data_IF_716060974815
#
_entry.id   IF_716060974815
#
_cell.length_a   1.000
_cell.length_b   1.000
_cell.length_c   1.000
_cell.angle_alpha   90.00
_cell.angle_beta   90.00
_cell.angle_gamma   90.00
#
_symmetry.space_group_name_H-M   'P 1'
#
loop_
_entity.id
_entity.type
_entity.pdbx_description
1 polymer ?
#
# COMPACT_ATOMS: atom_id res chain seq x y z
N UNK A 1 19.54 4.07 -1.24
CA UNK A 1 17.85 4.55 -0.74
C UNK A 1 17.19 4.36 -1.90
N UNK A 2 16.23 3.34 -3.04
CA UNK A 2 15.28 3.07 -3.65
C UNK A 2 14.33 3.76 -3.72
N UNK A 3 13.92 4.94 -5.10
CA UNK A 3 12.65 5.49 -4.59
C UNK A 3 12.00 5.57 -6.30
N UNK A 4 12.47 4.47 -7.04
CA UNK A 4 11.99 4.68 -8.86
C UNK A 4 10.12 4.00 -8.39
N UNK A 5 9.82 3.95 -9.30
CA UNK A 5 8.88 2.85 -9.77
C UNK A 5 8.91 1.51 -9.40
N UNK A 6 7.80 1.02 -9.00
CA UNK A 6 8.24 -0.75 -8.12
C UNK A 6 8.80 -1.62 -9.59
N UNK A 7 8.11 -1.04 -11.30
CA UNK A 7 8.34 -1.71 -12.58
C UNK A 7 9.86 -1.59 -12.78
N UNK A 8 10.41 -0.78 -12.03
CA UNK A 8 12.11 -0.59 -12.54
C UNK A 8 13.15 -0.87 -11.39
N UNK A 9 12.45 -1.12 -10.10
CA UNK A 9 13.21 -1.81 -9.05
C UNK A 9 13.88 -2.84 -9.58
N UNK A 10 14.06 -3.85 -9.96
CA UNK A 10 15.02 -5.23 -10.63
C UNK A 10 16.08 -4.45 -11.61
N UNK A 11 15.20 -3.90 -12.77
CA UNK A 11 16.37 -3.70 -13.66
C UNK A 11 17.52 -2.28 -13.06
N UNK A 12 17.11 -1.58 -12.09
CA UNK A 12 17.77 -0.48 -11.03
C UNK A 12 18.91 -1.31 -10.57
N UNK A 13 18.62 -2.35 -9.74
CA UNK A 13 19.32 -2.80 -9.36
C UNK A 13 20.22 -3.65 -9.86
N UNK A 14 19.95 -4.33 -10.63
CA UNK A 14 20.97 -5.48 -11.78
C UNK A 14 21.89 -4.53 -12.14
N UNK A 15 21.54 -3.08 -12.60
CA UNK A 15 22.34 -2.42 -12.99
C UNK A 15 23.71 -1.63 -12.50
N UNK A 16 23.73 -1.93 -10.84
CA UNK A 16 24.73 -1.79 -10.44
C UNK A 16 25.13 -2.75 -8.79
N UNK A 17 24.28 -3.65 -8.90
CA UNK A 17 24.84 -5.01 -8.21
C UNK A 17 26.67 -4.96 -7.85
N UNK A 18 26.97 -5.24 -8.76
CA UNK A 18 28.41 -5.92 -9.16
C UNK A 18 29.17 -4.66 -7.80
N UNK A 19 28.98 -3.71 -7.85
CA UNK A 19 29.16 -2.47 -6.95
C UNK A 19 29.30 -2.64 -5.66
N UNK A 20 28.07 -3.26 -5.12
CA UNK A 20 27.84 -2.89 -3.62
C UNK A 20 28.71 -3.63 -3.20
N UNK A 21 29.05 -3.39 -1.78
CA UNK A 21 29.81 -4.18 -0.98
C UNK A 21 28.66 -4.72 0.59
N UNK A 22 29.10 -5.68 1.23
CA UNK A 22 27.82 -6.24 1.96
C UNK A 22 27.68 -5.20 3.31
N UNK A 23 28.61 -4.83 3.35
CA UNK A 23 28.62 -3.87 4.66
C UNK A 23 27.17 -2.46 3.82
N UNK A 24 26.93 -2.58 2.63
CA UNK A 24 26.02 -1.33 2.59
C UNK A 24 24.21 -2.06 2.82
N UNK A 25 23.84 -0.92 3.29
CA UNK A 25 21.99 -1.39 3.61
C UNK A 25 21.50 -0.66 2.49
N UNK A 26 20.45 -1.38 2.20
CA UNK A 26 19.35 -1.34 1.08
C UNK A 26 18.24 -0.81 1.52
N UNK A 27 18.06 0.41 1.22
CA UNK A 27 16.59 1.45 1.92
C UNK A 27 15.43 1.11 0.76
N UNK A 28 14.29 0.63 0.46
CA UNK A 28 13.32 0.71 -0.20
C UNK A 28 12.28 1.65 0.29
N UNK A 29 12.12 2.77 -0.52
CA UNK A 29 11.03 3.58 0.12
C UNK A 29 10.03 3.69 -0.82
N UNK A 30 9.86 2.62 -2.01
CA UNK A 30 9.13 2.60 -3.44
C UNK A 30 7.87 1.15 -2.37
N UNK A 31 6.51 1.84 -3.02
CA UNK A 31 5.26 0.99 -2.76
C UNK A 31 4.83 0.47 -3.73
N UNK A 32 4.83 -0.87 -3.79
CA UNK A 32 3.89 -1.50 -5.01
C UNK A 32 4.68 -2.95 -4.98
N UNK A 33 4.26 -3.69 -6.27
CA UNK A 33 4.26 -5.35 -6.24
C UNK A 33 5.43 -5.64 -7.81
N UNK A 34 6.06 -5.93 -7.71
CA UNK A 34 6.88 -6.81 -8.84
C UNK A 34 5.94 -7.88 -9.90
N UNK A 35 5.20 -7.61 -10.84
CA UNK A 35 4.71 -7.79 -11.53
C UNK A 35 5.11 -10.02 -11.65
N UNK A 36 4.16 -10.70 -12.30
CA UNK A 36 4.24 -12.24 -12.69
C UNK A 36 4.98 -13.18 -11.45
N UNK A 37 5.53 -12.77 -10.12
CA UNK A 37 6.07 -13.27 -9.55
C UNK A 37 5.04 -12.79 -7.60
N UNK A 38 4.76 -11.64 -7.81
CA UNK A 38 3.89 -11.21 -6.47
C UNK A 38 5.20 -10.95 -5.63
N UNK A 39 5.76 -10.32 -6.11
CA UNK A 39 7.25 -10.13 -4.92
C UNK A 39 7.17 -8.38 -4.35
N UNK A 40 7.06 -8.19 -3.26
CA UNK A 40 7.59 -6.92 -2.67
C UNK A 40 8.89 -6.90 -2.82
N UNK A 41 9.23 -4.77 -2.87
CA UNK A 41 10.85 -4.42 -3.55
C UNK A 41 11.82 -5.17 -2.63
N UNK A 42 11.60 -5.37 -1.32
CA UNK A 42 12.35 -6.29 -0.21
C UNK A 42 13.13 -7.28 -0.83
N UNK A 43 11.90 -8.26 -0.85
CA UNK A 43 12.05 -9.48 -1.70
C UNK A 43 13.00 -9.43 -2.73
N UNK A 44 12.57 -8.18 -4.01
CA UNK A 44 13.43 -8.27 -5.33
C UNK A 44 15.25 -7.77 -5.13
N UNK A 45 15.00 -6.90 -3.55
CA UNK A 45 16.32 -6.68 -3.17
C UNK A 45 17.38 -7.99 -2.69
N UNK A 46 16.72 -8.58 -1.94
CA UNK A 46 17.17 -9.71 -0.82
C UNK A 46 17.67 -10.76 -2.03
N UNK A 47 16.56 -10.97 -2.95
CA UNK A 47 17.10 -12.12 -3.95
C UNK A 47 18.15 -11.55 -5.19
N UNK A 48 18.30 -10.20 -5.38
CA UNK A 48 19.65 -9.77 -6.02
C UNK A 48 20.89 -9.19 -5.46
N UNK A 49 20.80 -8.91 -3.89
CA UNK A 49 21.88 -8.58 -2.95
C UNK A 49 21.68 -9.30 -1.82
N UNK A 50 21.62 -11.07 -1.83
CA UNK A 50 21.39 -11.61 -0.51
C UNK A 50 22.65 -10.88 0.63
N UNK A 51 23.75 -10.85 -0.05
CA UNK A 51 24.75 -10.65 1.29
C UNK A 51 24.46 -8.67 2.06
N UNK A 52 23.23 -7.93 1.24
CA UNK A 52 23.24 -6.65 1.75
C UNK A 52 21.74 -6.36 3.16
N UNK A 53 22.36 -5.89 3.81
CA UNK A 53 20.50 -5.80 4.70
C UNK A 53 20.00 -5.12 4.23
N UNK A 54 18.66 -5.23 4.26
CA UNK A 54 17.75 -4.87 3.28
C UNK A 54 16.75 -4.26 4.40
N UNK A 55 15.90 -2.59 4.68
CA UNK A 55 15.25 -2.06 5.10
C UNK A 55 13.84 -1.40 4.34
N UNK A 56 13.34 -1.01 4.51
CA UNK A 56 11.92 -0.73 3.96
C UNK A 56 11.17 0.72 4.94
N UNK A 57 10.72 1.47 4.04
CA UNK A 57 10.01 3.07 4.63
C UNK A 57 8.85 2.93 4.04
N UNK A 58 8.03 2.88 4.97
CA UNK A 58 6.47 3.29 4.43
C UNK A 58 5.60 3.70 5.91
N UNK A 59 4.56 4.54 5.59
CA UNK A 59 3.98 4.96 6.51
C UNK A 59 3.30 6.12 5.72
N UNK A 60 2.99 7.51 6.75
CA UNK A 60 2.07 8.44 6.08
C UNK A 60 3.04 9.63 5.34
N UNK A 61 3.53 9.55 4.68
CA UNK A 61 5.07 10.50 3.75
C UNK A 61 4.14 11.34 2.55
N UNK A 62 3.24 12.00 2.98
CA UNK A 62 3.06 13.24 2.02
C UNK A 62 4.38 13.99 2.15
N UNK A 63 4.93 13.95 0.95
CA UNK A 63 6.48 14.86 0.50
C UNK A 63 6.15 16.31 0.56
N UNK A 64 5.11 16.58 -0.05
CA UNK A 64 5.00 18.54 -0.07
C UNK A 64 5.09 18.76 1.41
N UNK A 65 4.17 17.95 2.62
CA UNK A 65 4.03 18.17 4.11
C UNK A 65 5.14 18.13 4.78
N UNK A 66 6.42 17.28 4.62
CA UNK A 66 7.44 16.78 5.34
C UNK A 66 8.27 18.11 4.64
N UNK A 67 8.91 18.37 3.19
CA UNK A 67 9.57 19.57 2.88
C UNK A 67 8.72 20.82 3.46
N UNK A 68 7.73 21.05 4.08
CA UNK A 68 7.42 22.33 4.48
C UNK A 68 7.62 22.00 6.36
N UNK A 69 7.94 20.77 6.27
CA UNK A 69 8.53 20.21 8.14
C UNK A 69 7.20 20.37 8.67
N UNK A 70 6.44 20.39 8.18
CA UNK A 70 5.40 19.61 9.11
C UNK A 70 4.72 18.49 9.91
N UNK A 71 4.86 18.29 11.20
CA UNK A 71 4.67 16.88 12.11
C UNK A 71 4.42 15.85 11.31
N UNK A 72 5.82 15.24 11.26
CA UNK A 72 5.10 13.49 10.33
C UNK A 72 5.79 12.41 11.07
N UNK A 73 5.07 11.21 10.74
CA UNK A 73 6.14 10.10 11.33
C UNK A 73 6.64 9.25 10.09
N UNK A 74 6.96 8.11 10.32
CA UNK A 74 7.12 7.15 9.00
C UNK A 74 7.72 5.57 10.19
N UNK A 75 7.99 4.98 9.71
CA UNK A 75 7.91 3.25 10.11
C UNK A 75 9.10 2.62 9.21
N UNK A 76 10.24 2.31 9.81
CA UNK A 76 11.54 1.40 9.45
C UNK A 76 11.14 0.05 9.60
N UNK A 77 11.21 -1.12 8.71
CA UNK A 77 10.64 -2.45 8.83
C UNK A 77 12.28 -2.76 8.14
N UNK A 78 13.09 -3.94 9.17
CA UNK A 78 14.31 -5.09 8.50
C UNK A 78 14.27 -6.09 9.50
N UNK A 79 14.63 -7.10 9.10
CA UNK A 79 14.60 -8.27 10.15
C UNK A 79 16.17 -7.55 10.65
N UNK A 80 16.77 -6.48 10.44
CA UNK A 80 18.11 -6.31 11.09
C UNK A 80 17.99 -5.16 11.77
N UNK A 81 18.49 -5.28 13.04
CA UNK A 81 17.65 -4.78 14.76
C UNK A 81 18.95 -3.61 14.59
N UNK A 82 20.09 -2.98 14.28
CA UNK A 82 21.24 -2.50 14.44
C UNK A 82 20.69 -1.53 13.26
N UNK A 83 20.25 -2.12 12.07
CA UNK A 83 20.34 -1.43 10.59
C UNK A 83 18.76 -0.45 11.49
N UNK A 84 18.01 -1.21 11.84
CA UNK A 84 16.53 -0.11 12.52
C UNK A 84 16.62 0.85 13.09
N UNK A 85 18.04 1.00 14.05
CA UNK A 85 18.48 1.62 15.19
C UNK A 85 19.33 2.91 14.63
N UNK A 86 19.96 2.64 13.31
CA UNK A 86 20.59 3.53 12.93
C UNK A 86 20.07 4.13 12.04
N UNK A 87 19.05 3.61 11.39
CA UNK A 87 18.10 4.30 10.59
C UNK A 87 17.26 5.19 11.85
N UNK A 88 16.41 4.89 12.96
CA UNK A 88 16.08 5.74 13.61
C UNK A 88 16.84 6.75 13.41
N UNK A 89 18.00 6.70 14.00
CA UNK A 89 18.45 7.51 14.57
C UNK A 89 19.03 8.65 13.42
N UNK A 90 19.35 8.29 12.21
CA UNK A 90 20.00 9.33 11.32
C UNK A 90 18.91 9.94 10.68
N UNK A 91 17.21 9.30 10.65
CA UNK A 91 16.51 10.29 9.47
C UNK A 91 15.58 10.96 10.95
N UNK A 92 15.21 10.51 12.18
CA UNK A 92 14.55 11.38 12.89
C UNK A 92 14.92 12.81 13.37
N UNK A 93 14.43 13.70 13.11
CA UNK A 93 14.46 15.01 13.97
C UNK A 93 13.28 15.52 14.35
N UNK A 94 13.33 16.91 14.74
CA UNK A 94 12.85 17.57 15.75
C UNK A 94 11.08 17.53 14.81
N UNK A 95 10.47 17.43 13.36
CA UNK A 95 9.69 17.13 12.63
C UNK A 95 8.87 16.24 12.16
N UNK A 96 10.30 15.33 12.12
CA UNK A 96 10.03 13.73 11.29
C UNK A 96 10.25 12.98 12.47
N UNK A 97 9.06 12.09 12.81
CA UNK A 97 9.45 10.91 14.12
C UNK A 97 9.41 9.79 13.36
N UNK A 98 10.50 8.67 13.48
CA UNK A 98 10.72 7.66 12.99
C UNK A 98 10.43 6.30 13.73
N UNK A 99 9.70 5.26 13.79
CA UNK A 99 9.50 4.39 14.43
C UNK A 99 9.93 3.25 13.88
N UNK A 100 10.33 2.05 14.71
CA UNK A 100 10.96 0.71 13.75
C UNK A 100 9.81 -0.66 14.00
N UNK A 101 9.99 -1.29 13.17
CA UNK A 101 9.29 -2.74 13.35
C UNK A 101 10.01 -3.66 12.58
N UNK A 102 9.71 -4.93 12.91
CA UNK A 102 10.39 -6.36 12.45
C UNK A 102 9.69 -7.02 11.49
N UNK A 103 8.12 -6.42 11.46
CA UNK A 103 7.93 -7.34 10.28
C UNK A 103 7.90 -6.31 8.88
N UNK A 104 9.05 -7.13 8.58
CA UNK A 104 9.37 -5.68 7.17
C UNK A 104 8.35 -6.23 5.90
N UNK A 105 7.60 -7.55 5.85
CA UNK A 105 6.97 -7.98 4.95
C UNK A 105 5.60 -7.20 4.70
N UNK A 106 4.66 -7.18 6.17
CA UNK A 106 3.44 -6.49 6.27
C UNK A 106 3.50 -5.25 6.53
N UNK A 107 4.63 -4.36 6.84
CA UNK A 107 4.85 -2.89 6.55
C UNK A 107 5.09 -2.54 5.10
N UNK A 108 6.02 -3.13 4.04
CA UNK A 108 5.89 -2.97 2.68
C UNK A 108 4.78 -3.48 2.18
N UNK A 109 3.57 -4.55 2.44
CA UNK A 109 2.30 -4.60 1.68
C UNK A 109 1.25 -4.02 2.12
N UNK A 110 1.08 -3.11 3.25
CA UNK A 110 0.65 -2.26 4.04
C UNK A 110 0.68 -1.09 2.84
N UNK A 111 1.60 -0.36 2.58
CA UNK A 111 2.26 0.30 1.58
C UNK A 111 1.84 0.35 0.53
N UNK A 112 2.00 -1.43 -0.03
CA UNK A 112 1.37 -1.10 -1.54
C UNK A 112 -0.52 -1.60 -1.84
N UNK A 113 -0.95 -2.16 -0.27
CA UNK A 113 -2.19 -2.43 -0.77
C UNK A 113 -3.09 -0.99 -0.85
N UNK A 114 -2.34 0.07 0.09
CA UNK A 114 -3.40 1.01 0.23
C UNK A 114 -3.98 1.96 -0.54
N UNK A 115 -2.97 2.22 -1.99
CA UNK A 115 -3.00 2.47 -2.83
C UNK A 115 -4.18 2.35 -3.99
N UNK A 116 -4.88 0.42 -3.78
CA UNK A 116 -5.89 0.39 -3.88
C UNK A 116 -7.16 0.74 -3.55
N UNK A 117 -7.23 1.10 -2.05
CA UNK A 117 -7.85 2.01 -1.28
C UNK A 117 -8.36 3.25 -1.97
N UNK A 118 -7.10 3.96 -1.82
CA UNK A 118 -7.23 5.32 -2.04
C UNK A 118 -7.91 5.95 -3.57
N UNK A 119 -7.87 4.07 -5.16
CA UNK A 119 -8.59 4.62 -5.91
C UNK A 119 -10.35 4.69 -5.03
N UNK A 120 -10.42 3.65 -3.98
CA UNK A 120 -11.66 3.35 -3.84
C UNK A 120 -12.66 4.71 -3.29
N UNK A 121 -11.84 5.54 -2.27
CA UNK A 121 -12.26 6.61 -2.01
C UNK A 121 -12.72 7.66 -3.07
N UNK A 122 -11.73 7.96 -3.94
CA UNK A 122 -11.86 8.51 -5.08
C UNK A 122 -13.02 8.03 -6.05
N UNK A 123 -13.75 7.14 -6.22
CA UNK A 123 -14.49 6.84 -6.57
C UNK A 123 -15.97 7.21 -5.62
N UNK A 124 -15.70 6.76 -4.49
CA UNK A 124 -17.00 7.54 -3.40
C UNK A 124 -17.45 9.04 -3.69
N UNK A 125 -15.74 10.14 -3.29
CA UNK A 125 -15.71 11.14 -3.63
C UNK A 125 -16.34 11.68 -4.63
N UNK A 126 -16.30 11.09 -5.61
CA UNK A 126 -16.80 11.31 -7.08
C UNK A 126 -18.26 11.02 -7.29
N UNK A 127 -19.07 10.62 -6.61
CA UNK A 127 -20.69 10.30 -6.21
C UNK A 127 -20.72 11.04 -5.18
N UNK A 128 -19.95 11.84 -4.45
CA UNK A 128 -20.94 12.76 -3.65
C UNK A 128 -21.17 11.91 -2.27
N UNK A 129 -20.95 10.86 -2.21
CA UNK A 129 -20.76 10.32 -0.98
C UNK A 129 -20.61 11.04 0.52
N UNK A 130 -21.26 10.51 1.52
CA UNK A 130 -20.65 11.72 2.38
C UNK A 130 -19.95 10.98 3.38
N UNK A 131 -19.52 11.79 4.64
CA UNK A 131 -18.52 11.20 6.13
C UNK A 131 -18.57 9.28 6.37
N UNK A 132 -20.12 9.23 6.60
CA UNK A 132 -20.39 7.75 6.67
C UNK A 132 -20.04 7.23 6.20
N UNK A 133 -19.77 7.02 4.42
CA UNK A 133 -19.58 6.01 3.47
C UNK A 133 -17.80 6.11 3.77
N UNK A 134 -17.37 7.35 3.74
CA UNK A 134 -15.80 7.43 3.93
C UNK A 134 -15.83 6.74 4.86
N UNK A 135 -15.73 7.08 5.80
CA UNK A 135 -15.42 6.01 7.20
C UNK A 135 -15.86 4.99 7.24
N UNK A 136 -17.06 4.23 6.65
CA UNK A 136 -17.10 2.86 6.37
C UNK A 136 -15.91 2.67 5.35
N UNK A 137 -15.84 2.86 4.09
CA UNK A 137 -14.94 2.55 3.20
C UNK A 137 -13.33 2.02 3.79
N UNK A 138 -12.83 3.29 4.58
CA UNK A 138 -11.63 3.01 5.26
C UNK A 138 -11.69 2.28 6.41
N UNK A 139 -12.26 1.46 7.04
CA UNK A 139 -13.00 0.20 8.08
C UNK A 139 -12.49 -0.90 7.09
N UNK A 140 -13.69 -0.51 6.06
CA UNK A 140 -13.66 -1.87 5.26
C UNK A 140 -12.40 -2.07 4.16
N UNK A 141 -11.70 -1.45 3.93
CA UNK A 141 -10.46 -1.58 3.25
C UNK A 141 -9.45 -2.01 4.70
N UNK A 142 -9.22 -1.67 5.62
CA UNK A 142 -8.09 -2.12 6.84
C UNK A 142 -8.40 -3.36 7.13
N UNK A 143 -10.23 -3.94 7.18
CA UNK A 143 -10.68 -5.44 7.19
C UNK A 143 -9.58 -6.28 5.60
N UNK A 144 -9.85 -5.70 4.65
CA UNK A 144 -9.59 -6.39 3.41
C UNK A 144 -7.88 -6.48 3.84
N UNK A 145 -7.30 -5.56 4.16
CA UNK A 145 -5.97 -5.41 4.13
C UNK A 145 -5.34 -6.33 4.96
N UNK A 146 -5.83 -6.48 6.30
CA UNK A 146 -5.73 -7.56 6.81
C UNK A 146 -5.91 -8.68 6.57
N UNK A 147 -7.12 -9.33 6.14
CA UNK A 147 -7.78 -10.13 5.55
C UNK A 147 -6.68 -11.02 4.47
N UNK A 148 -5.79 -10.40 3.72
CA UNK A 148 -5.21 -10.62 2.65
C UNK A 148 -4.02 -10.98 3.19
N UNK A 149 -3.01 -9.93 4.12
CA UNK A 149 -2.01 -10.14 4.54
C UNK A 149 -1.79 -11.17 5.56
N UNK A 150 -2.65 -11.52 6.42
CA UNK A 150 -3.10 -13.18 6.90
C UNK A 150 -2.68 -13.87 6.33
N UNK A 151 -3.53 -13.94 4.71
CA UNK A 151 -3.20 -15.24 4.36
C UNK A 151 -1.93 -15.54 3.46
N UNK A 152 -1.03 -14.12 3.43
CA UNK A 152 0.15 -14.15 2.90
C UNK A 152 1.29 -14.22 3.96
N UNK A 153 1.05 -14.83 4.88
CA UNK A 153 1.92 -14.21 5.78
C UNK A 153 2.33 -13.35 7.01
N UNK A 154 2.18 -12.14 6.50
CA UNK A 154 2.18 -11.07 7.19
C UNK A 154 1.56 -11.18 9.05
N UNK A 155 1.76 -10.30 9.94
CA UNK A 155 1.33 -10.31 11.31
C UNK A 155 0.05 -9.09 10.66
N UNK A 156 -1.06 -9.04 10.70
CA UNK A 156 -1.99 -8.29 11.11
C UNK A 156 -2.25 -7.60 11.72
N UNK A 157 -1.71 -7.60 12.78
CA UNK A 157 -1.20 -5.90 14.08
C UNK A 157 -0.43 -4.79 13.61
N UNK A 158 0.27 -5.21 12.36
CA UNK A 158 0.88 -4.25 11.70
C UNK A 158 0.52 -3.37 11.16
N UNK A 159 -0.90 -3.87 10.65
CA UNK A 159 -1.54 -3.27 10.17
C UNK A 159 -2.67 -1.77 10.77
N UNK A 160 -2.70 -2.01 12.29
CA UNK A 160 -2.95 -0.94 13.22
C UNK A 160 -1.98 -0.05 13.48
N UNK A 161 -0.41 -0.02 12.77
CA UNK A 161 0.38 1.01 12.99
C UNK A 161 0.04 1.65 11.76
N UNK A 162 1.18 2.62 11.50
CA UNK A 162 1.55 4.36 10.69
C UNK A 162 1.73 3.73 9.18
N UNK A 163 2.52 2.44 9.30
CA UNK A 163 2.39 1.75 7.85
C UNK A 163 1.18 1.42 6.98
N UNK A 164 0.22 0.84 8.13
CA UNK A 164 -1.36 0.83 7.79
C UNK A 164 -2.24 1.26 7.96
N UNK A 165 -3.30 1.06 9.02
CA UNK A 165 -4.41 2.72 9.12
C UNK A 165 -3.53 3.91 8.88
N UNK A 166 -2.30 4.47 8.99
CA UNK A 166 -1.95 5.54 9.50
C UNK A 166 -2.12 6.18 8.08
N UNK A 167 -1.23 5.34 7.33
CA UNK A 167 -0.92 5.62 5.79
C UNK A 167 -2.28 5.05 4.89
N UNK A 168 -3.54 4.61 5.22
CA UNK A 168 -4.07 4.04 4.44
C UNK A 168 -5.12 5.47 4.59
N UNK A 169 -5.37 5.77 5.77
CA UNK A 169 -6.58 7.23 6.38
C UNK A 169 -5.60 8.44 5.52
N UNK A 170 -4.71 8.73 5.20
CA UNK A 170 -4.04 9.97 4.76
C UNK A 170 -3.88 9.87 3.43
N UNK A 171 -3.94 8.99 2.75
CA UNK A 171 -3.60 8.83 1.04
C UNK A 171 -5.69 8.30 0.80
N UNK A 172 -6.11 7.43 1.87
CA UNK A 172 -7.75 8.06 1.30
C UNK A 172 -8.75 9.23 1.55
N UNK A 173 -7.90 10.25 2.33
CA UNK A 173 -8.57 11.14 2.32
C UNK A 173 -7.79 12.65 1.86
N UNK A 174 -6.96 12.15 0.74
CA UNK A 174 -5.82 13.48 0.18
C UNK A 174 -6.34 13.34 -0.50
N UNK A 175 -6.49 14.80 -1.50
CA UNK A 175 -6.30 15.12 -2.73
C UNK A 175 -4.74 15.15 -3.39
N UNK A 176 -3.81 14.97 -2.40
CA UNK A 176 -2.34 15.21 -3.03
C UNK A 176 -2.09 13.15 -3.11
N UNK A 177 -3.02 12.25 -2.71
CA UNK A 177 -2.65 10.75 -3.70
C UNK A 177 -3.18 11.10 -5.08
N UNK A 178 -2.31 10.60 -5.70
CA UNK A 178 -2.80 10.48 -7.29
C UNK A 178 -3.49 8.72 -7.09
N UNK A 179 -3.42 8.10 -6.46
CA UNK A 179 -4.46 7.10 -6.17
C UNK A 179 -5.83 7.10 -6.39
N UNK A 180 -5.94 8.29 -5.37
CA UNK A 180 -7.66 9.14 -5.07
C UNK A 180 -7.81 9.70 -6.31
N UNK A 181 -6.99 10.27 -7.12
CA UNK A 181 -7.21 11.28 -8.16
C UNK A 181 -7.63 10.57 -9.26
N UNK A 182 -7.02 9.48 -9.51
CA UNK A 182 -7.42 8.46 -10.68
C UNK A 182 -8.83 7.87 -10.20
N UNK A 183 -8.90 7.64 -8.75
CA UNK A 183 -10.55 7.14 -8.74
C UNK A 183 -11.43 8.12 -8.81
N UNK A 184 -11.05 9.39 -8.59
CA UNK A 184 -12.20 10.68 -8.30
C UNK A 184 -12.51 10.99 -10.05
N UNK A 185 -11.31 10.98 -10.98
CA UNK A 185 -11.44 10.98 -12.09
C UNK A 185 -12.42 10.16 -13.07
N UNK A 186 -12.19 8.68 -12.53
CA UNK A 186 -12.75 7.74 -13.39
C UNK A 186 -14.27 7.95 -12.95
N UNK A 187 -14.44 8.13 -10.84
CA UNK A 187 -15.91 8.12 -10.50
C UNK A 187 -16.60 9.63 -11.56
N UNK A 188 -15.84 10.45 -12.01
CA UNK A 188 -16.64 11.56 -12.74
C UNK A 188 -16.80 11.52 -14.10
N UNK A 189 -16.72 10.21 -14.63
CA UNK A 189 -16.63 9.55 -16.05
C UNK A 189 -15.57 9.31 -17.48
N UNK A 190 -14.50 10.28 -16.53
CA UNK A 190 -13.20 9.93 -17.25
C UNK A 190 -12.97 8.73 -17.46
N UNK A 191 -12.05 7.84 -19.10
CA UNK A 191 -11.74 6.74 -19.23
C UNK A 191 -10.45 6.41 -17.69
N UNK A 192 -9.67 5.15 -17.97
CA UNK A 192 -8.37 5.09 -17.39
C UNK A 192 -7.06 5.74 -18.22
N UNK A 193 -7.44 5.37 -19.38
CA UNK A 193 -6.16 6.12 -19.83
C UNK A 193 -6.24 7.93 -19.95
N UNK A 194 -7.64 8.94 -19.88
CA UNK A 194 -7.33 9.97 -19.68
C UNK A 194 -6.84 10.33 -18.75
N UNK A 195 -7.18 9.39 -17.58
CA UNK A 195 -6.47 9.67 -16.34
C UNK A 195 -5.42 9.56 -16.20
N UNK A 196 -4.75 8.85 -16.72
CA UNK A 196 -3.57 8.55 -16.62
C UNK A 196 -2.33 9.52 -17.23
N UNK A 197 -3.24 10.02 -18.46
CA UNK A 197 -2.17 11.10 -19.46
C UNK A 197 -2.34 12.39 -18.89
N UNK A 198 -3.66 13.06 -17.56
CA UNK A 198 -3.68 14.17 -17.14
C UNK A 198 -2.22 13.89 -16.07
N UNK A 199 -2.50 12.83 -15.47
CA UNK A 199 -1.65 12.49 -14.40
C UNK A 199 0.20 12.61 -14.57
N UNK A 200 0.47 12.08 -15.96
CA UNK A 200 1.71 11.92 -16.15
C UNK A 200 2.56 10.74 -15.97
N UNK A 201 1.67 10.00 -14.65
CA UNK A 201 2.36 8.42 -14.60
C UNK A 201 1.31 7.66 -14.03
N UNK A 202 1.65 6.64 -14.59
CA UNK A 202 0.54 5.43 -14.11
C UNK A 202 0.68 5.32 -13.00
N UNK A 203 -0.72 5.04 -11.42
CA UNK A 203 -0.86 5.28 -10.60
C UNK A 203 -0.52 3.39 -10.00
N UNK A 204 0.58 3.84 -9.08
CA UNK A 204 1.04 2.47 -8.47
C UNK A 204 -0.37 1.42 -8.11
N UNK A 205 -1.18 1.87 -7.65
CA UNK A 205 -2.45 1.33 -7.11
C UNK A 205 -3.31 0.83 -8.14
N UNK A 206 -3.19 1.02 -9.52
CA UNK A 206 -3.57 0.10 -11.07
C UNK A 206 -3.12 -0.95 -11.19
N UNK A 207 -1.79 -0.62 -11.14
CA UNK A 207 -0.92 -2.24 -11.31
C UNK A 207 -1.50 -3.33 -10.06
N UNK A 208 -1.33 -2.75 -9.34
CA UNK A 208 -1.32 -3.01 -7.73
C UNK A 208 -2.70 -4.21 -7.35
N UNK A 209 -3.84 -2.98 -8.05
CA UNK A 209 -5.26 -4.12 -8.09
C UNK A 209 -4.95 -4.96 -8.56
N UNK A 210 -4.95 -5.40 -9.83
CA UNK A 210 -4.58 -6.58 -10.58
C UNK A 210 -4.10 -7.74 -10.33
N UNK A 211 -2.90 -6.99 -9.60
CA UNK A 211 -1.82 -8.56 -9.24
C UNK A 211 -2.79 -9.03 -7.65
N UNK A 212 -3.14 -8.24 -7.32
CA UNK A 212 -4.14 -8.76 -5.69
C UNK A 212 -5.35 -9.10 -6.33
N UNK A 213 -5.45 -8.63 -7.20
CA UNK A 213 -7.18 -9.48 -7.35
C UNK A 213 -6.87 -11.31 -7.80
N UNK A 214 -5.80 -11.10 -8.94
CA UNK A 214 -5.67 -12.37 -9.29
C UNK A 214 -4.86 -13.21 -8.06
N UNK A 215 -3.95 -12.71 -7.16
CA UNK A 215 -3.67 -13.43 -5.71
C UNK A 215 -5.03 -13.23 -5.05
N UNK A 216 -5.70 -13.04 -4.51
CA UNK A 216 -6.84 -13.10 -3.98
C UNK A 216 -7.97 -14.23 -4.40
N UNK A 217 -7.76 -14.03 -5.39
CA UNK A 217 -8.70 -15.36 -6.54
C UNK A 217 -8.41 -16.73 -6.33
N UNK A 218 -6.82 -16.69 -6.60
CA UNK A 218 -6.05 -17.99 -6.61
C UNK A 218 -5.92 -18.15 -4.71
N UNK A 219 -5.88 -17.76 -3.98
CA UNK A 219 -5.97 -17.86 -2.41
C UNK A 219 -7.37 -18.11 -2.11
N UNK A 220 -8.44 -17.97 -2.46
CA UNK A 220 -9.68 -17.74 -2.59
C UNK A 220 -10.15 -16.95 -1.52
N UNK A 221 -8.98 -15.66 -1.31
CA UNK A 221 -9.53 -14.63 0.11
C UNK A 221 -10.63 -13.83 -0.33
N UNK A 222 -11.29 -13.36 0.59
CA UNK A 222 -12.62 -12.46 0.19
C UNK A 222 -12.37 -11.18 0.24
N UNK A 223 -12.19 -10.34 -0.70
CA UNK A 223 -11.96 -8.73 -1.06
C UNK A 223 -13.05 -7.94 -1.54
N UNK A 224 -14.04 -7.97 -1.52
CA UNK A 224 -15.06 -7.50 -2.01
C UNK A 224 -14.96 -6.10 -3.03
N UNK A 225 -14.08 -4.71 -1.64
CA UNK A 225 -13.92 -3.69 -2.79
C UNK A 225 -12.52 -3.92 -3.73
N UNK A 226 -12.06 -4.86 -3.34
CA UNK A 226 -10.62 -4.74 -4.96
C UNK A 226 -11.65 -5.68 -5.98
N UNK A 227 -12.40 -6.70 -5.50
CA UNK A 227 -12.99 -6.96 -7.19
C UNK A 227 -14.45 -5.45 -7.29
N UNK A 228 -15.12 -5.06 -6.81
CA UNK A 228 -15.46 -4.17 -7.30
C UNK A 228 -14.68 -2.96 -7.62
N UNK A 229 -13.56 -2.61 -7.57
CA UNK A 229 -12.45 -1.86 -7.56
C UNK A 229 -11.82 -2.13 -9.04
N UNK A 230 -12.12 -3.59 -9.69
CA UNK A 230 -11.42 -3.96 -10.72
C UNK A 230 -12.71 -3.99 -11.65
N UNK A 231 -13.63 -4.12 -11.12
CA UNK A 231 -14.90 -3.90 -12.16
C UNK A 231 -15.00 -2.43 -12.70
N UNK A 232 -15.10 -1.64 -11.90
CA UNK A 232 -15.18 -0.10 -12.35
C UNK A 232 -13.91 0.04 -13.57
N UNK A 233 -12.57 -0.39 -13.25
CA UNK A 233 -11.54 0.62 -14.10
C UNK A 233 -11.27 -0.37 -15.18
N UNK A 234 -11.60 -2.07 -15.01
CA UNK A 234 -10.96 -2.50 -16.29
C UNK A 234 -12.18 -3.42 -17.09
N UNK A 235 -13.24 -3.46 -16.80
CA UNK A 235 -14.67 -3.89 -17.00
C UNK A 235 -15.89 -2.75 -17.15
N UNK A 236 -15.38 -1.02 -16.72
CA UNK A 236 -16.33 -0.12 -17.06
C UNK A 236 -17.36 -0.22 -16.52
N UNK A 237 -17.86 -1.07 -15.15
CA UNK A 237 -18.92 -1.15 -14.23
C UNK A 237 -19.22 0.36 -13.51
N UNK A 238 -20.72 0.31 -13.65
CA UNK A 238 -21.05 2.16 -13.09
C UNK A 238 -20.56 1.71 -11.87
N UNK A 239 -19.77 2.98 -11.10
CA UNK A 239 -19.63 2.74 -9.59
C UNK A 239 -20.36 2.43 -9.11
N UNK A 240 -22.05 3.38 -9.02
CA UNK A 240 -22.79 3.70 -8.15
C UNK A 240 -23.84 2.22 -8.60
N UNK A 241 -23.89 0.98 -9.37
CA UNK A 241 -24.23 -0.02 -9.54
C UNK A 241 -23.44 -0.79 -8.27
N UNK A 242 -22.27 -0.98 -8.52
CA UNK A 242 -21.14 -1.59 -7.84
C UNK A 242 -21.52 -1.47 -6.29
N UNK A 243 -21.68 0.13 -6.19
CA UNK A 243 -21.54 0.56 -4.72
C UNK A 243 -22.89 -0.12 -3.83
N UNK A 244 -23.94 -0.33 -4.84
CA UNK A 244 -25.18 -0.78 -4.14
C UNK A 244 -25.00 -1.85 -4.06
N UNK A 245 -24.36 -3.20 -4.67
CA UNK A 245 -24.26 -4.75 -5.02
C UNK A 245 -23.39 -4.67 -3.77
N UNK A 246 -22.43 -3.87 -3.14
CA UNK A 246 -21.64 -4.20 -2.39
C UNK A 246 -22.30 -4.12 -0.51
N UNK A 247 -23.37 -3.25 -1.09
CA UNK A 247 -24.52 -2.86 0.05
C UNK A 247 -25.55 -4.27 0.69
N UNK A 248 -25.47 -4.54 -0.55
CA UNK A 248 -27.09 -5.71 -0.59
C UNK A 248 -26.21 -7.37 -0.07
N UNK A 249 -24.86 -7.56 -0.30
CA UNK A 249 -24.21 -8.62 -0.02
C UNK A 249 -24.14 -9.15 1.19
N UNK A 250 -24.04 -10.75 1.09
CA UNK A 250 -24.07 -11.50 2.51
C UNK A 250 -23.68 -10.69 3.59
N UNK A 251 -24.41 -10.89 4.47
CA UNK A 251 -23.83 -10.40 6.10
C UNK A 251 -22.51 -11.04 6.93
N UNK A 252 -22.02 -10.06 7.11
CA UNK A 252 -20.70 -9.87 7.46
C UNK A 252 -20.51 -9.79 8.52
N UNK A 253 -19.05 -10.49 9.93
CA UNK A 253 -18.81 -9.97 10.95
C UNK A 253 -17.93 -8.69 10.62
N UNK A 254 -18.19 -7.94 12.22
CA UNK A 254 -17.58 -6.24 12.00
C UNK A 254 -16.13 -6.58 12.02
N UNK A 255 -15.80 -7.10 13.20
CA UNK A 255 -14.19 -6.97 13.34
C UNK A 255 -14.18 -9.03 13.14
N UNK A 256 -13.19 -9.62 12.39
CA UNK A 256 -12.83 -10.53 11.76
C UNK A 256 -11.38 -10.81 12.26
N UNK A 257 -10.65 -10.35 12.85
CA UNK A 257 -9.38 -10.30 13.72
C UNK A 257 -9.62 -11.63 14.62
N UNK A 258 -8.73 -12.24 14.75
CA UNK A 258 -8.75 -13.40 15.72
C UNK A 258 -7.12 -13.36 16.32
N UNK A 259 -6.77 -12.68 17.28
CA UNK A 259 -5.55 -12.72 18.00
C UNK A 259 -4.96 -14.32 17.86
N UNK A 260 -3.46 -14.39 17.28
CA UNK A 260 -3.31 -15.85 17.33
C UNK A 260 -3.82 -16.13 18.80
N UNK A 261 -4.06 -17.46 19.14
CA UNK A 261 -4.09 -18.29 20.81
C UNK A 261 -2.73 -18.47 20.97
N UNK A 262 -2.21 -17.65 22.18
CA UNK A 262 -1.34 -17.93 22.65
C UNK A 262 -1.69 -19.33 23.02
N UNK A 263 -0.90 -20.50 22.94
CA UNK A 263 -0.43 -21.57 23.23
C UNK A 263 0.48 -21.07 24.67
N UNK A 264 -0.78 -21.05 25.80
CA UNK A 264 0.20 -21.53 26.87
C UNK A 264 0.62 -22.69 27.40
#
# INVERSE_FOLDING_TARGET
>A
FFSVPSRFVRQVVSSFVDQLTPEQALVSTTKGIEPDRFLLMSQVLEELCPDNPVAVISGPNLAKEIARRELAATVIASKNSDLRRNLQESLSCSYFRVYAADDLYGVELGGALKNIYAIVSGFIAALGMGENTKSMIITRSLAEMSRFAQAMGANPLTFLGLAGVGDLVVTCMSPLSRNYRVGYAIGSGQSLEESVDELGEVAEGVNTLRYVREKALELDIYMPLVMGAYEILFNHADPKDVAKGLMTGAFASDVEFALPSHQI
#
